data_IF_374036410983
#
_entry.id   IF_374036410983
#
_cell.length_a   1.000
_cell.length_b   1.000
_cell.length_c   1.000
_cell.angle_alpha   90.00
_cell.angle_beta   90.00
_cell.angle_gamma   90.00
#
_symmetry.space_group_name_H-M   'P 1'
#
loop_
_entity.id
_entity.type
_entity.pdbx_description
1 polymer ?
#
# COMPACT_ATOMS: atom_id res chain seq x y z
N UNK A 1 4.46 7.05 -9.35
CA UNK A 1 3.25 7.81 -8.37
C UNK A 1 2.88 7.12 -6.90
N UNK A 2 3.42 7.98 -5.43
CA UNK A 2 3.04 6.97 -4.27
C UNK A 2 1.67 7.53 -4.03
N UNK A 3 0.73 7.09 -3.27
CA UNK A 3 -0.82 7.15 -3.53
C UNK A 3 -0.72 6.46 -2.00
N UNK A 4 -1.81 7.24 -0.88
CA UNK A 4 -2.34 6.24 -0.15
C UNK A 4 -3.60 5.87 0.57
N UNK A 5 -4.02 4.54 0.72
CA UNK A 5 -5.06 4.65 1.44
C UNK A 5 -5.42 4.25 3.07
N UNK A 6 -5.27 5.55 3.49
CA UNK A 6 -6.22 5.99 5.12
C UNK A 6 -6.82 5.36 5.27
N UNK A 7 -6.96 4.65 6.97
CA UNK A 7 -8.44 5.22 7.23
C UNK A 7 -7.85 4.34 8.44
N UNK A 8 -9.01 4.03 9.60
CA UNK A 8 -9.29 3.45 10.64
C UNK A 8 -9.07 1.32 10.31
N UNK A 9 -8.96 0.91 11.01
CA UNK A 9 -9.08 -0.86 10.75
C UNK A 9 -10.85 -1.02 11.00
N UNK A 10 -10.75 -1.80 9.73
CA UNK A 10 -12.46 -2.07 9.49
C UNK A 10 -13.25 -1.09 8.30
N UNK A 11 -12.11 -0.04 7.93
CA UNK A 11 -12.56 1.08 7.28
C UNK A 11 -13.14 0.57 5.64
N UNK A 12 -12.79 -0.73 5.14
CA UNK A 12 -12.66 -0.69 3.50
C UNK A 12 -11.33 -0.76 3.24
N UNK A 13 -10.02 0.02 3.21
CA UNK A 13 -9.16 -0.21 2.45
C UNK A 13 -8.45 -1.28 1.95
N UNK A 14 -8.88 -2.14 2.31
CA UNK A 14 -8.18 -3.75 2.01
C UNK A 14 -8.74 -4.18 0.92
N UNK A 15 -10.37 -3.82 0.84
CA UNK A 15 -11.48 -4.10 0.09
C UNK A 15 -10.63 -2.71 -0.96
N UNK A 16 -10.68 -1.80 -0.98
CA UNK A 16 -10.33 -0.34 -2.26
C UNK A 16 -9.24 -1.11 -2.84
N UNK A 17 -8.19 -1.28 -2.02
CA UNK A 17 -6.77 -1.63 -2.43
C UNK A 17 -7.23 -3.01 -3.26
N UNK A 18 -8.12 -4.58 -3.19
CA UNK A 18 -8.08 -5.48 -3.81
C UNK A 18 -8.58 -4.90 -5.13
N UNK A 19 -9.55 -4.11 -5.16
CA UNK A 19 -10.91 -3.64 -6.60
C UNK A 19 -9.58 -2.94 -7.20
N UNK A 20 -8.53 -2.30 -6.96
CA UNK A 20 -7.42 -1.60 -7.52
C UNK A 20 -6.46 -2.34 -8.05
N UNK A 21 -6.58 -3.51 -7.52
CA UNK A 21 -5.54 -4.40 -8.01
C UNK A 21 -6.04 -4.98 -8.75
N UNK A 22 -7.20 -5.34 -9.04
CA UNK A 22 -8.22 -6.19 -10.19
C UNK A 22 -8.51 -5.33 -11.05
N UNK A 23 -8.23 -3.86 -11.13
CA UNK A 23 -8.20 -3.00 -12.69
C UNK A 23 -6.91 -2.71 -12.78
N UNK A 24 -5.96 -2.90 -12.09
CA UNK A 24 -4.50 -2.83 -12.68
C UNK A 24 -4.21 -4.20 -13.56
N UNK A 25 -4.37 -5.13 -12.98
CA UNK A 25 -4.59 -6.66 -13.35
C UNK A 25 -5.33 -6.84 -15.21
N UNK A 26 -6.20 -6.11 -15.24
CA UNK A 26 -7.11 -5.73 -16.65
C UNK A 26 -6.38 -4.70 -17.82
N UNK A 27 -5.77 -3.81 -17.08
CA UNK A 27 -5.13 -2.77 -17.62
C UNK A 27 -3.68 -2.51 -17.62
N UNK A 28 -2.94 -3.40 -17.08
CA UNK A 28 -1.84 -2.85 -17.04
C UNK A 28 -1.28 -3.78 -18.25
N UNK A 29 0.17 -3.41 -18.66
CA UNK A 29 0.83 -4.54 -19.82
C UNK A 29 2.24 -4.94 -19.36
N UNK A 30 2.60 -4.45 -17.75
CA UNK A 30 3.85 -4.90 -17.17
C UNK A 30 3.17 -5.98 -15.65
N UNK A 31 3.97 -5.98 -14.99
CA UNK A 31 4.03 -6.85 -13.76
C UNK A 31 3.01 -6.08 -12.52
N UNK A 32 2.73 -6.77 -11.87
CA UNK A 32 1.79 -6.07 -11.01
C UNK A 32 2.51 -6.74 -9.45
N UNK A 33 3.12 -6.78 -8.58
CA UNK A 33 3.40 -6.85 -7.13
C UNK A 33 2.27 -6.66 -5.86
N UNK A 34 2.37 -7.39 -5.21
CA UNK A 34 1.85 -7.05 -4.08
C UNK A 34 2.35 -7.85 -3.10
N UNK A 35 2.77 -6.47 -1.54
CA UNK A 35 3.38 -6.67 -0.85
C UNK A 35 2.46 -6.81 0.72
N UNK A 36 2.63 -7.65 0.89
CA UNK A 36 1.70 -7.51 2.45
C UNK A 36 2.67 -8.66 3.68
N UNK A 37 2.37 -8.56 4.97
CA UNK A 37 2.66 -9.10 5.81
C UNK A 37 1.62 -9.95 6.32
N UNK A 38 1.66 -11.52 6.43
CA UNK A 38 0.78 -12.57 6.98
C UNK A 38 -0.39 -13.26 6.12
N UNK A 39 0.27 -13.30 4.72
CA UNK A 39 -0.74 -13.68 3.76
C UNK A 39 -2.09 -14.02 3.55
N UNK A 40 -3.01 -12.52 4.32
CA UNK A 40 -4.23 -12.15 4.43
C UNK A 40 -4.48 -12.46 2.61
N UNK A 41 -3.84 -12.08 1.83
CA UNK A 41 -4.78 -11.33 0.46
C UNK A 41 -4.91 -12.70 -0.34
N UNK A 42 -4.16 -13.83 0.04
CA UNK A 42 -3.78 -15.17 -0.59
C UNK A 42 -4.68 -15.28 -2.07
N UNK A 43 -6.42 -15.62 -1.07
CA UNK A 43 -7.23 -16.23 -1.54
C UNK A 43 -8.12 -15.00 -2.68
N UNK A 44 -7.61 -13.58 -2.23
CA UNK A 44 -8.98 -12.80 -2.82
C UNK A 44 -7.88 -12.13 -3.83
N UNK A 45 -6.62 -12.04 -4.62
CA UNK A 45 -5.90 -11.81 -5.52
C UNK A 45 -6.15 -12.93 -6.32
N UNK A 46 -5.88 -11.84 -8.17
CA UNK A 46 -6.06 -12.36 -8.96
C UNK A 46 -4.11 -12.75 -9.21
N UNK A 47 -4.15 -14.28 -9.66
CA UNK A 47 -2.90 -14.73 -9.95
C UNK A 47 -1.78 -13.87 -11.00
N UNK A 48 -2.33 -13.12 -11.73
CA UNK A 48 -1.36 -12.75 -12.59
C UNK A 48 -0.88 -11.60 -11.74
N UNK A 49 -0.99 -10.92 -10.49
CA UNK A 49 -0.47 -10.37 -9.77
C UNK A 49 0.62 -11.47 -8.30
N UNK A 50 2.08 -11.14 -8.72
CA UNK A 50 2.99 -11.56 -7.75
C UNK A 50 2.09 -11.19 -5.91
N UNK A 51 1.88 -11.95 -5.47
CA UNK A 51 1.74 -11.45 -3.84
C UNK A 51 3.64 -12.18 -3.20
N UNK A 52 3.47 -11.41 -2.84
CA UNK A 52 4.90 -11.29 -1.49
C UNK A 52 4.30 -11.55 0.25
N UNK A 53 4.70 -12.21 0.46
CA UNK A 53 4.64 -12.13 2.20
C UNK A 53 5.91 -11.92 2.77
N UNK A 54 6.05 -10.25 3.46
CA UNK A 54 7.55 -10.35 4.28
C UNK A 54 7.82 -10.73 4.85
N UNK A 55 7.15 -11.74 5.87
CA UNK A 55 7.44 -12.86 6.71
C UNK A 55 8.07 -13.49 6.43
N UNK A 56 8.20 -14.43 5.17
CA UNK A 56 9.11 -15.46 4.55
C UNK A 56 10.03 -15.03 4.25
N UNK A 57 10.64 -13.64 4.66
CA UNK A 57 11.94 -13.21 3.77
C UNK A 57 12.29 -12.88 5.27
N UNK A 58 11.63 -12.33 6.58
CA UNK A 58 12.00 -12.36 7.61
C UNK A 58 12.66 -10.45 7.91
N UNK A 59 11.44 -9.68 6.76
CA UNK A 59 11.31 -8.43 6.69
C UNK A 59 10.50 -8.24 7.40
N UNK A 60 11.42 -7.12 8.37
CA UNK A 60 10.58 -6.51 9.95
C UNK A 60 11.45 -4.95 9.72
N UNK A 61 10.44 -3.75 10.15
CA UNK A 61 11.32 -2.37 9.99
C UNK A 61 11.47 -1.55 8.88
N UNK A 62 11.51 -0.39 8.67
CA UNK A 62 11.82 0.43 8.05
C UNK A 62 12.62 0.18 6.97
N UNK A 63 14.17 0.14 7.71
CA UNK A 63 14.86 -0.32 7.12
C UNK A 63 15.43 -1.65 5.63
N UNK A 64 14.85 -2.48 6.34
CA UNK A 64 14.33 -3.60 6.11
C UNK A 64 13.63 -3.82 4.41
N UNK A 65 12.76 -2.85 5.00
CA UNK A 65 11.38 -3.17 3.99
C UNK A 65 11.71 -1.99 2.75
N UNK A 66 12.87 -0.99 2.70
CA UNK A 66 13.03 -0.46 2.05
C UNK A 66 13.86 -1.35 0.96
N UNK A 67 15.08 -1.77 1.86
CA UNK A 67 16.15 -2.66 0.70
C UNK A 67 15.10 -3.63 0.25
N UNK A 68 14.29 -4.25 0.96
CA UNK A 68 13.44 -4.98 -0.09
C UNK A 68 12.53 -4.58 -0.96
N UNK A 69 12.19 -3.84 -0.51
CA UNK A 69 11.33 -3.00 -1.94
C UNK A 69 12.23 -2.61 -3.39
N UNK A 70 13.34 -2.15 -2.72
CA UNK A 70 14.62 -2.18 -3.92
C UNK A 70 14.97 -2.91 -4.45
N UNK A 71 15.10 -4.18 -4.11
CA UNK A 71 15.44 -4.96 -4.40
C UNK A 71 14.41 -5.90 -5.37
N UNK A 72 13.39 -6.20 -4.98
CA UNK A 72 12.17 -6.29 -5.93
C UNK A 72 11.95 -5.17 -7.40
N UNK A 73 12.15 -3.94 -6.70
CA UNK A 73 12.51 -3.09 -8.14
C UNK A 73 13.75 -3.44 -9.13
N UNK A 74 14.77 -3.71 -8.44
CA UNK A 74 16.08 -3.73 -9.31
C UNK A 74 16.00 -4.90 -10.38
N UNK A 75 15.15 -5.95 -9.56
CA UNK A 75 15.51 -7.25 -10.09
C UNK A 75 14.26 -7.69 -11.25
N UNK A 76 13.51 -6.72 -11.50
CA UNK A 76 12.05 -6.39 -12.38
C UNK A 76 11.37 -5.69 -12.86
N UNK A 77 12.58 -5.32 -14.11
CA UNK A 77 12.19 -3.59 -14.79
C UNK A 77 10.31 -3.90 -15.29
N UNK A 78 10.05 -4.64 -15.65
CA UNK A 78 8.69 -4.59 -15.84
C UNK A 78 7.36 -4.60 -14.84
N UNK A 79 8.28 -4.29 -13.99
CA UNK A 79 6.93 -3.58 -12.88
C UNK A 79 6.45 -2.57 -12.76
N UNK A 80 5.20 -2.73 -13.41
CA UNK A 80 4.40 -1.38 -13.52
C UNK A 80 3.58 -0.69 -12.44
N UNK A 81 2.96 -1.68 -11.27
CA UNK A 81 2.32 -0.85 -9.96
C UNK A 81 2.53 -2.10 -9.08
N UNK A 82 2.99 -1.18 -8.27
CA UNK A 82 3.44 -2.09 -6.98
C UNK A 82 2.32 -1.70 -5.91
N UNK A 83 1.77 -2.31 -4.99
CA UNK A 83 0.68 -2.42 -3.60
C UNK A 83 1.38 -3.43 -2.55
N UNK A 84 1.26 -1.78 -1.41
CA UNK A 84 1.66 -2.55 -0.19
C UNK A 84 0.25 -2.11 0.80
N UNK A 85 0.53 -3.49 1.38
CA UNK A 85 -0.54 -3.34 2.40
C UNK A 85 -0.40 -3.83 4.16
N UNK A 86 -0.78 -2.53 5.09
CA UNK A 86 -0.54 -2.82 6.08
C UNK A 86 0.92 -2.63 6.43
N UNK A 87 1.82 -1.03 5.71
CA UNK A 87 2.43 -0.36 5.99
C UNK A 87 3.02 -0.46 7.84
N UNK A 88 2.23 -0.39 8.61
CA UNK A 88 2.24 -0.09 9.93
C UNK A 88 2.65 -1.17 10.58
N UNK A 89 1.87 -2.15 9.76
CA UNK A 89 2.16 -4.06 10.73
C UNK A 89 3.76 -3.78 10.56
N UNK A 90 4.37 -3.69 9.16
CA UNK A 90 5.87 -4.08 9.03
C UNK A 90 6.49 -2.99 9.69
N UNK A 91 6.42 -1.72 10.06
CA UNK A 91 6.76 -1.25 10.89
C UNK A 91 6.73 -0.48 12.13
N UNK A 92 6.01 -2.08 12.60
CA UNK A 92 6.26 -2.28 14.13
C UNK A 92 4.92 -0.76 14.65
N UNK A 93 4.39 -0.39 13.97
CA UNK A 93 3.38 1.10 14.07
C UNK A 93 4.14 2.52 14.49
N UNK A 94 5.30 2.59 14.27
CA UNK A 94 6.28 3.59 14.06
C UNK A 94 5.96 4.42 13.05
N UNK A 95 4.82 5.57 12.87
CA UNK A 95 4.28 6.35 12.01
C UNK A 95 5.48 7.11 11.28
N UNK A 96 6.51 7.60 11.98
CA UNK A 96 7.52 7.91 11.65
C UNK A 96 8.29 7.03 10.97
N UNK A 97 8.78 5.94 11.29
CA UNK A 97 9.49 5.35 10.06
C UNK A 97 8.66 4.50 9.01
N UNK A 98 7.48 4.85 9.03
CA UNK A 98 6.34 4.53 7.64
C UNK A 98 6.66 5.76 6.95
N UNK A 99 6.71 6.97 7.64
CA UNK A 99 6.75 8.46 6.47
C UNK A 99 8.26 8.53 6.03
N UNK A 100 9.10 7.91 6.37
CA UNK A 100 10.61 7.92 6.04
C UNK A 100 10.57 6.57 4.72
N UNK A 101 10.26 5.47 5.34
CA UNK A 101 10.11 4.77 4.04
C UNK A 101 9.48 5.00 2.79
N UNK A 102 8.17 5.74 3.06
CA UNK A 102 7.16 6.04 2.17
C UNK A 102 7.79 6.83 0.90
N UNK A 103 8.63 8.07 1.53
CA UNK A 103 9.24 9.38 1.16
C UNK A 103 10.37 8.56 0.31
N UNK A 104 11.08 7.57 0.88
CA UNK A 104 12.63 7.20 0.03
C UNK A 104 12.00 5.80 -0.84
N UNK A 105 11.13 5.39 -0.47
CA UNK A 105 9.87 4.23 -1.74
C UNK A 105 9.54 5.49 -3.04
N UNK A 106 9.15 6.55 -2.95
CA UNK A 106 8.42 7.45 -3.84
C UNK A 106 9.78 7.99 -4.52
N UNK A 107 11.16 8.10 -3.91
CA UNK A 107 12.12 8.39 -5.00
C UNK A 107 12.55 7.54 -6.01
N UNK A 108 12.26 6.34 -5.45
CA UNK A 108 12.88 5.14 -6.22
C UNK A 108 11.71 4.34 -7.34
N UNK A 109 10.36 5.57 -7.44
CA UNK A 109 9.29 4.55 -7.58
C UNK A 109 8.92 5.78 -8.94
N UNK A 110 9.58 6.68 -9.64
CA UNK A 110 9.04 7.72 -10.29
C UNK A 110 8.28 7.28 -11.30
N UNK A 111 8.09 6.14 -12.35
CA UNK A 111 8.09 5.33 -13.55
C UNK A 111 7.15 4.67 -13.03
N UNK A 112 5.96 3.87 -11.76
CA UNK A 112 5.64 2.92 -11.12
C UNK A 112 4.60 3.33 -10.34
N UNK A 113 3.36 3.21 -10.33
CA UNK A 113 2.50 3.71 -9.55
C UNK A 113 2.05 2.90 -8.31
N UNK A 114 2.70 3.48 -6.96
CA UNK A 114 2.33 2.74 -5.87
C UNK A 114 1.39 2.98 -5.20
N UNK A 115 0.97 1.92 -4.87
CA UNK A 115 -0.57 1.95 -3.35
C UNK A 115 0.17 1.62 -2.27
N UNK A 116 -0.34 2.32 -1.36
CA UNK A 116 -0.06 1.80 0.29
C UNK A 116 -1.18 2.23 1.05
N UNK A 117 -1.63 0.69 1.83
CA UNK A 117 -2.50 1.29 3.05
C UNK A 117 -2.11 1.19 4.15
N UNK A 118 -2.42 2.63 4.99
CA UNK A 118 -2.10 2.75 6.08
C UNK A 118 -3.38 2.76 7.47
N UNK A 119 -3.22 2.03 8.34
CA UNK A 119 -4.20 2.07 9.08
C UNK A 119 -3.99 3.25 10.32
N UNK A 120 -4.64 4.39 10.11
CA UNK A 120 -4.37 5.12 10.55
C UNK A 120 -5.58 6.35 10.66
N UNK A 121 -6.16 7.24 12.03
CA UNK A 121 -7.23 8.53 10.90
C UNK A 121 -6.16 9.10 10.02
N UNK A 122 -6.47 10.21 9.23
CA UNK A 122 -5.89 10.91 8.11
C UNK A 122 -5.78 12.17 8.75
N UNK A 123 -6.42 12.63 10.29
CA UNK A 123 -6.07 13.77 10.60
C UNK A 123 -4.50 13.57 11.47
N UNK A 124 -3.78 11.70 11.67
CA UNK A 124 -2.98 11.82 12.91
C UNK A 124 -1.69 11.19 11.41
N UNK A 125 -1.96 11.68 10.26
CA UNK A 125 -0.59 11.43 9.66
C UNK A 125 0.14 12.49 9.91
N UNK A 126 1.73 12.18 9.79
CA UNK A 126 2.60 13.50 9.29
C UNK A 126 2.72 13.92 8.20
N UNK A 127 2.81 15.23 8.10
CA UNK A 127 2.64 16.77 7.49
C UNK A 127 3.63 15.88 5.76
N UNK A 128 4.44 15.10 5.83
CA UNK A 128 4.80 14.74 4.65
C UNK A 128 4.51 13.72 3.93
N UNK A 129 3.59 13.16 4.87
CA UNK A 129 2.51 12.30 4.18
C UNK A 129 1.11 12.71 3.36
N UNK A 130 1.24 13.98 4.01
CA UNK A 130 -0.59 14.28 3.85
C UNK A 130 -0.30 14.53 2.36
N UNK A 131 0.53 14.97 1.77
CA UNK A 131 0.58 15.23 0.33
C UNK A 131 0.10 13.82 -1.02
N UNK A 132 0.58 12.54 -0.58
CA UNK A 132 0.36 11.66 -0.80
C UNK A 132 -1.31 11.25 -0.66
N UNK A 133 -1.74 11.44 0.86
CA UNK A 133 -2.89 11.45 1.00
C UNK A 133 -3.95 12.43 -0.17
N UNK A 134 -4.01 13.84 -0.19
CA UNK A 134 -4.32 14.38 -1.26
C UNK A 134 -4.77 13.88 -2.71
N UNK A 135 -3.68 12.96 -2.96
CA UNK A 135 -3.83 12.34 -4.48
C UNK A 135 -4.79 11.82 -4.58
N UNK A 136 -5.21 10.84 -3.32
CA UNK A 136 -5.79 9.63 -3.50
C UNK A 136 -7.14 9.70 -3.01
N UNK A 137 -7.98 8.64 -3.50
CA UNK A 137 -9.82 8.95 -3.11
C UNK A 137 -9.54 8.92 -1.20
N UNK A 138 -10.31 9.42 -0.66
CA UNK A 138 -10.71 9.02 0.76
C UNK A 138 -11.87 8.26 0.99
N UNK A 139 -11.38 7.46 1.86
CA UNK A 139 -11.92 6.06 1.90
C UNK A 139 -13.20 6.60 3.31
N UNK A 140 -14.78 6.64 2.81
CA UNK A 140 -15.51 7.50 3.45
C UNK A 140 -15.56 6.26 4.44
N UNK A 141 -15.36 6.60 6.04
CA UNK A 141 -15.99 5.58 6.96
C UNK A 141 -17.25 5.05 6.91
N UNK A 142 -17.69 3.65 7.12
CA UNK A 142 -19.04 3.11 7.08
C UNK A 142 -19.94 4.07 7.41
N UNK A 143 -20.64 4.96 6.69
CA UNK A 143 -21.76 5.80 7.58
C UNK A 143 -22.66 5.06 8.13
N UNK A 144 -23.31 5.30 9.44
CA UNK A 144 -24.32 4.70 10.02
C UNK A 144 -25.78 5.40 9.66
N UNK A 145 -25.59 6.08 9.17
CA UNK A 145 -26.32 6.56 8.56
C UNK A 145 -26.40 6.63 7.06
N UNK A 146 -26.11 6.11 7.19
CA UNK A 146 -26.33 6.35 6.02
C UNK A 146 -27.11 7.18 5.71
N UNK A 147 -26.73 7.43 6.45
CA UNK A 147 -27.19 8.08 6.42
C UNK A 147 -27.34 8.72 6.67
N UNK A 148 -27.77 9.15 6.09
CA UNK A 148 -27.53 10.10 6.19
C UNK A 148 -27.00 10.94 5.18
N UNK A 149 -27.00 11.16 4.92
CA UNK A 149 -27.21 11.56 4.69
C UNK A 149 -27.21 12.11 3.46
N UNK A 150 -27.64 11.72 3.62
CA UNK A 150 -27.59 12.76 3.51
C UNK A 150 -28.13 13.08 3.24
#
# INVERSE_FOLDING_TARGET
>A
MLKLIVGTKGSGKTKTMIDMIDKAVKTTSGNIVVIEKCMKLTTEINHSARLVDVDEYGVAGADMLYGFVAGVLAGNYDITELFLDGILRITDHDMAAAAKVLNAIDKITSNIEVVVTVSANAADLPEDLIFFYEVLLKIRPKSNFGQSLH
#
